data_IF_269927721259
#
_entry.id   IF_269927721259
#
_cell.length_a   1.000
_cell.length_b   1.000
_cell.length_c   1.000
_cell.angle_alpha   90.00
_cell.angle_beta   90.00
_cell.angle_gamma   90.00
#
_symmetry.space_group_name_H-M   'P 1'
#
loop_
_entity.id
_entity.type
_entity.pdbx_description
1 polymer ?
#
# COMPACT_ATOMS: atom_id res chain seq x y z
N UNK A 1 6.58 11.64 -6.77
CA UNK A 1 6.87 10.48 -6.82
C UNK A 1 6.04 9.60 -7.73
N UNK A 2 4.93 9.68 -8.30
CA UNK A 2 4.03 9.05 -9.29
C UNK A 2 4.16 9.90 -10.88
N UNK A 3 4.34 10.78 -10.79
CA UNK A 3 4.72 11.40 -12.39
C UNK A 3 5.86 11.22 -12.79
N UNK A 4 7.19 10.97 -11.95
CA UNK A 4 8.58 10.11 -12.38
C UNK A 4 8.18 8.53 -12.77
N UNK A 5 6.89 7.99 -12.26
CA UNK A 5 6.46 6.68 -12.28
C UNK A 5 6.09 6.58 -13.75
N UNK A 6 4.89 7.68 -13.75
CA UNK A 6 4.25 7.49 -14.86
C UNK A 6 5.07 7.82 -16.14
N UNK A 7 6.22 8.74 -16.01
CA UNK A 7 7.32 8.37 -17.21
C UNK A 7 8.04 7.29 -17.39
N UNK A 8 8.24 6.10 -16.49
CA UNK A 8 8.28 5.41 -16.35
C UNK A 8 8.04 4.08 -17.00
N UNK A 9 6.54 4.03 -16.69
CA UNK A 9 6.11 3.08 -17.13
C UNK A 9 5.35 3.49 -18.58
N UNK A 10 5.57 4.74 -19.24
CA UNK A 10 5.19 4.55 -20.79
C UNK A 10 6.29 4.18 -21.21
N UNK A 11 7.77 3.22 -20.73
CA UNK A 11 8.91 2.93 -21.62
C UNK A 11 9.09 1.26 -22.06
N UNK A 12 7.96 0.76 -22.00
CA UNK A 12 7.20 -0.75 -22.49
C UNK A 12 8.26 -1.87 -21.63
N UNK A 13 9.26 -1.42 -21.37
CA UNK A 13 10.46 -2.24 -20.16
C UNK A 13 10.74 -1.87 -19.16
N UNK A 14 10.29 -1.70 -18.07
CA UNK A 14 10.63 -1.03 -17.01
C UNK A 14 10.88 -2.06 -16.13
N UNK A 15 12.41 -1.93 -15.28
CA UNK A 15 12.64 -3.08 -15.03
C UNK A 15 11.93 -2.91 -13.08
N UNK A 16 11.96 -4.16 -12.49
CA UNK A 16 11.70 -3.89 -10.85
C UNK A 16 12.76 -3.23 -10.18
N UNK A 17 13.91 -3.43 -10.39
CA UNK A 17 15.27 -2.30 -9.93
C UNK A 17 15.15 -1.28 -9.89
N UNK A 18 14.72 -0.38 -11.62
CA UNK A 18 14.47 0.84 -12.19
C UNK A 18 13.40 1.03 -10.99
N UNK A 19 11.90 0.19 -10.30
CA UNK A 19 11.10 1.03 -10.08
C UNK A 19 11.41 1.39 -8.52
N UNK A 20 12.39 0.05 -7.99
CA UNK A 20 12.43 0.18 -6.39
C UNK A 20 13.41 1.52 -6.58
N UNK A 21 14.38 2.22 -7.51
CA UNK A 21 14.92 3.15 -7.36
C UNK A 21 14.48 4.54 -7.15
N UNK A 22 12.95 4.25 -7.67
CA UNK A 22 11.88 5.64 -7.53
C UNK A 22 11.49 5.55 -6.07
N UNK A 23 10.84 4.57 -5.79
CA UNK A 23 10.43 4.27 -4.39
C UNK A 23 11.15 4.44 -3.14
N UNK A 24 12.56 4.12 -3.42
CA UNK A 24 13.55 4.42 -2.56
C UNK A 24 14.25 5.58 -2.63
N UNK A 25 13.79 6.52 -3.61
CA UNK A 25 13.92 7.81 -3.49
C UNK A 25 13.46 8.62 -2.59
N UNK A 26 11.95 8.26 -2.85
CA UNK A 26 11.25 8.69 -2.03
C UNK A 26 10.72 8.39 -0.88
N UNK A 27 11.09 7.24 -0.58
CA UNK A 27 10.87 6.76 0.66
C UNK A 27 11.48 7.48 1.14
N UNK A 28 13.10 7.75 1.13
CA UNK A 28 14.07 8.60 2.22
C UNK A 28 13.64 9.98 2.22
N UNK A 29 12.77 10.38 1.94
CA UNK A 29 12.05 11.71 2.00
C UNK A 29 11.47 12.00 3.64
N UNK A 30 11.06 10.65 4.35
CA UNK A 30 9.93 10.55 5.14
C UNK A 30 11.45 10.38 6.67
N UNK A 31 10.64 10.53 7.13
CA UNK A 31 11.93 10.77 8.71
C UNK A 31 10.81 9.98 9.96
N UNK A 32 11.87 9.73 10.89
CA UNK A 32 10.73 9.28 11.83
C UNK A 32 9.38 10.49 12.57
N UNK A 33 9.55 11.82 12.58
CA UNK A 33 8.53 13.00 13.02
C UNK A 33 7.28 12.37 12.08
N UNK A 34 7.56 12.23 10.59
CA UNK A 34 6.50 12.07 9.68
C UNK A 34 5.68 10.59 10.15
N UNK A 35 6.51 9.77 10.51
CA UNK A 35 5.83 8.43 10.75
C UNK A 35 5.09 8.63 12.25
N UNK A 36 5.99 9.21 13.26
CA UNK A 36 4.99 9.94 14.41
C UNK A 36 3.40 11.03 13.84
N UNK A 37 3.68 11.47 13.28
CA UNK A 37 2.54 12.25 13.18
C UNK A 37 1.51 11.11 12.23
N UNK A 38 1.64 10.61 11.61
CA UNK A 38 1.17 9.53 10.68
C UNK A 38 0.06 8.83 11.51
N UNK A 39 1.13 8.10 12.45
CA UNK A 39 0.74 7.15 14.03
C UNK A 39 -0.47 7.95 15.05
N UNK A 40 -0.18 9.16 15.17
CA UNK A 40 -1.10 10.18 15.67
C UNK A 40 -2.44 9.94 14.96
N UNK A 41 -2.27 10.36 13.78
CA UNK A 41 -3.18 10.58 13.39
C UNK A 41 -4.54 9.30 12.72
N UNK A 42 -3.76 8.54 12.45
CA UNK A 42 -4.50 6.82 12.55
C UNK A 42 -4.89 6.74 13.93
N UNK A 43 -4.50 7.00 15.15
CA UNK A 43 -4.94 6.77 16.44
C UNK A 43 -6.15 7.86 16.75
N UNK A 44 -6.21 8.56 16.16
CA UNK A 44 -7.55 9.32 16.38
C UNK A 44 -8.70 9.16 14.78
N UNK A 45 -8.58 8.78 13.87
CA UNK A 45 -9.29 8.17 13.10
C UNK A 45 -10.31 6.81 13.89
N UNK A 46 -9.12 6.18 14.47
CA UNK A 46 -9.39 5.19 15.13
C UNK A 46 -10.62 5.09 16.50
N UNK A 47 -10.34 6.55 16.90
CA UNK A 47 -11.44 6.68 17.53
C UNK A 47 -12.96 6.17 17.60
N UNK A 48 -13.23 6.16 16.28
CA UNK A 48 -15.00 5.74 15.85
C UNK A 48 -14.87 4.40 15.71
N UNK A 49 -13.93 3.86 15.65
CA UNK A 49 -13.66 2.20 15.71
C UNK A 49 -14.35 1.65 16.97
N UNK A 50 -15.13 0.75 16.81
CA UNK A 50 -15.38 -0.28 17.94
C UNK A 50 -14.44 -0.89 18.72
N UNK A 51 -14.70 -1.27 19.70
CA UNK A 51 -13.41 -1.02 20.59
C UNK A 51 -12.70 -2.63 20.85
N UNK A 52 -13.39 -3.63 20.41
CA UNK A 52 -12.94 -4.91 19.95
C UNK A 52 -12.04 -5.00 19.19
N UNK A 53 -12.02 -4.12 17.80
CA UNK A 53 -11.27 -4.37 16.83
C UNK A 53 -10.02 -3.41 16.64
N UNK A 54 -10.26 -2.25 17.23
CA UNK A 54 -9.60 -0.93 17.63
C UNK A 54 -8.28 -1.26 17.68
N UNK A 55 -7.95 -2.02 18.53
CA UNK A 55 -6.41 -2.23 18.81
C UNK A 55 -5.79 -2.77 17.41
N UNK A 56 -6.27 -3.93 16.84
CA UNK A 56 -6.17 -4.64 15.52
C UNK A 56 -6.03 -3.98 14.59
N UNK A 57 -6.89 -3.15 14.35
CA UNK A 57 -6.79 -1.90 13.42
C UNK A 57 -5.84 -0.94 13.50
N UNK A 58 -5.59 -0.32 15.17
CA UNK A 58 -4.09 0.51 14.85
C UNK A 58 -3.08 0.26 14.75
N UNK A 59 -2.59 -1.47 15.01
CA UNK A 59 -1.48 -2.53 14.69
C UNK A 59 -1.50 -2.52 13.43
N UNK A 60 -2.53 -2.71 12.64
CA UNK A 60 -2.22 -3.05 11.19
C UNK A 60 -1.97 -2.26 10.40
N UNK A 61 -2.59 -0.62 10.47
CA UNK A 61 -2.44 0.60 9.94
C UNK A 61 -1.01 1.28 10.09
N UNK A 62 -0.54 0.87 11.63
CA UNK A 62 1.10 1.63 11.27
C UNK A 62 2.03 0.33 11.21
N UNK A 63 1.67 -0.61 11.85
CA UNK A 63 2.50 -1.55 10.99
C UNK A 63 2.82 -1.96 9.43
N UNK A 64 1.65 -1.61 8.49
CA UNK A 64 1.76 -1.10 7.20
C UNK A 64 2.61 0.49 7.31
N UNK A 65 2.38 1.20 7.76
CA UNK A 65 3.19 2.21 7.99
C UNK A 65 4.68 2.48 7.99
N UNK A 66 5.21 1.70 9.09
CA UNK A 66 6.62 1.18 9.33
C UNK A 66 7.09 0.49 8.22
N UNK A 67 6.62 -0.25 7.09
CA UNK A 67 7.28 -0.70 6.31
C UNK A 67 7.71 -0.04 5.57
N UNK A 68 8.02 1.01 5.32
CA UNK A 68 8.56 2.34 4.35
C UNK A 68 9.64 2.40 4.87
N UNK A 69 10.16 1.71 5.81
CA UNK A 69 12.11 1.21 6.41
C UNK A 69 12.51 -0.19 5.39
N UNK A 70 11.44 -0.69 5.35
CA UNK A 70 11.70 -1.84 3.97
C UNK A 70 12.49 -1.47 2.87
N UNK A 71 11.39 -0.29 2.09
CA UNK A 71 11.74 0.28 0.76
C UNK A 71 12.83 0.89 1.33
N UNK A 72 13.43 1.82 2.36
CA UNK A 72 14.25 2.58 2.33
C UNK A 72 15.51 1.55 2.49
N UNK A 73 15.03 0.89 3.10
CA UNK A 73 16.98 -0.36 3.29
C UNK A 73 17.14 -1.10 2.14
N UNK A 74 15.80 -1.18 1.55
CA UNK A 74 16.23 -2.63 -0.03
C UNK A 74 17.16 -2.10 -0.57
N UNK A 75 18.24 -2.88 -0.87
CA UNK A 75 19.56 -2.79 -1.47
C UNK A 75 19.53 -4.43 -2.09
N UNK A 76 18.46 -5.00 -2.27
CA UNK A 76 18.55 -6.55 -3.48
C UNK A 76 18.60 -5.98 -4.46
N UNK A 77 19.14 -7.03 -5.02
CA UNK A 77 18.39 -6.97 -6.99
C UNK A 77 17.13 -7.33 -7.12
N UNK A 78 16.44 -7.28 -8.10
CA UNK A 78 15.17 -7.79 -8.07
C UNK A 78 15.29 -8.08 -10.07
N UNK A 79 15.39 -9.52 -10.18
CA UNK A 79 15.15 -9.51 -11.72
C UNK A 79 14.18 -9.26 -12.18
N UNK A 80 13.94 -9.57 -13.76
CA UNK A 80 12.37 -9.39 -14.37
C UNK A 80 12.00 -7.85 -14.31
N UNK A 81 10.37 -7.95 -15.31
CA UNK A 81 10.38 -6.36 -15.63
C UNK A 81 8.74 -6.46 -14.78
N UNK A 82 8.60 -5.16 -14.64
CA UNK A 82 7.09 -4.99 -14.39
C UNK A 82 5.92 -4.83 -14.90
N UNK A 83 4.99 -5.70 -14.71
CA UNK A 83 3.70 -5.41 -15.36
C UNK A 83 3.43 -4.10 -15.72
N UNK A 84 3.67 -3.60 -16.81
CA UNK A 84 3.56 -2.20 -17.34
C UNK A 84 2.49 -1.20 -17.36
N UNK A 85 1.34 -1.93 -17.56
CA UNK A 85 -0.15 -1.99 -18.00
C UNK A 85 -0.92 -2.16 -16.53
N UNK A 86 -0.34 -2.79 -15.98
CA UNK A 86 -1.04 -3.17 -14.51
C UNK A 86 -0.99 -2.17 -13.51
N UNK A 87 0.85 -1.54 -13.91
CA UNK A 87 1.72 -0.40 -12.91
C UNK A 87 0.98 0.49 -13.59
N UNK A 88 0.35 1.09 -14.78
CA UNK A 88 0.17 2.58 -15.18
C UNK A 88 -1.18 2.39 -14.57
N UNK A 89 -1.86 1.73 -14.19
CA UNK A 89 -3.16 1.46 -13.88
C UNK A 89 -3.42 1.76 -12.57
N UNK A 90 -2.44 1.17 -11.78
CA UNK A 90 -1.96 1.45 -9.82
C UNK A 90 -1.71 2.82 -10.01
N UNK A 91 -0.79 3.52 -10.64
CA UNK A 91 0.04 4.98 -10.43
C UNK A 91 -1.66 5.65 -11.11
N UNK A 92 -2.27 5.22 -12.13
CA UNK A 92 -3.66 6.25 -12.07
C UNK A 92 -4.43 6.31 -11.28
N UNK A 93 -4.66 5.41 -10.32
CA UNK A 93 -5.40 5.61 -8.80
C UNK A 93 -4.85 6.11 -7.75
N UNK A 94 -3.98 5.80 -7.93
CA UNK A 94 -3.01 6.42 -6.54
C UNK A 94 -2.49 8.29 -7.25
N UNK A 95 -2.92 8.62 -8.04
CA UNK A 95 -3.06 9.97 -8.56
C UNK A 95 -4.29 10.28 -8.06
N UNK A 96 -5.39 9.73 -8.18
CA UNK A 96 -6.96 9.99 -8.46
C UNK A 96 -7.05 10.24 -6.80
N UNK A 97 -6.49 9.21 -5.82
CA UNK A 97 -6.77 9.05 -4.86
C UNK A 97 -5.90 10.22 -4.43
N UNK A 98 -4.72 10.81 -4.27
CA UNK A 98 -4.06 11.97 -4.00
C UNK A 98 -4.60 13.48 -4.56
N UNK A 99 -5.52 13.64 -5.49
CA UNK A 99 -6.21 14.46 -5.73
C UNK A 99 -7.54 14.62 -4.54
N UNK A 100 -8.10 13.61 -4.34
CA UNK A 100 -9.67 13.43 -3.86
C UNK A 100 -9.03 13.79 -2.26
N UNK A 101 -7.70 13.58 -1.70
CA UNK A 101 -7.28 13.72 -0.39
C UNK A 101 -6.65 15.06 -0.46
N UNK A 102 -6.50 15.87 -1.48
CA UNK A 102 -6.21 17.50 -1.69
C UNK A 102 -7.18 17.90 -0.83
N UNK A 103 -8.83 18.01 -1.45
CA UNK A 103 -9.56 18.36 -1.24
C UNK A 103 -10.25 18.06 -0.06
N UNK A 104 -9.95 16.90 0.51
CA UNK A 104 -10.48 16.95 1.84
C UNK A 104 -9.57 17.41 3.27
N UNK A 105 -8.41 18.19 3.15
CA UNK A 105 -8.14 19.03 4.09
C UNK A 105 -7.80 18.38 5.38
N UNK A 106 -8.09 17.05 6.13
CA UNK A 106 -8.11 16.76 7.42
C UNK A 106 -7.26 15.46 7.15
N UNK A 107 -6.79 14.99 6.04
CA UNK A 107 -5.58 13.80 5.85
C UNK A 107 -4.25 13.97 5.68
N UNK A 108 -3.02 13.80 6.91
CA UNK A 108 -2.18 13.68 6.72
C UNK A 108 -1.36 13.87 5.17
N UNK A 109 -1.34 14.18 4.24
CA UNK A 109 -0.52 13.46 2.68
C UNK A 109 0.55 12.99 3.01
N UNK A 110 1.40 12.59 4.13
CA UNK A 110 2.20 11.38 4.74
C UNK A 110 1.95 10.29 4.07
N UNK A 111 0.35 10.25 4.87
CA UNK A 111 0.00 8.96 5.09
C UNK A 111 -0.05 8.16 3.55
N UNK A 112 -0.72 8.96 2.80
CA UNK A 112 -1.07 8.76 1.40
C UNK A 112 0.01 8.38 0.38
N UNK A 113 1.35 9.30 0.51
CA UNK A 113 2.50 9.13 0.01
C UNK A 113 3.03 7.43 0.61
N UNK A 114 3.14 7.17 1.92
CA UNK A 114 3.82 6.32 2.33
C UNK A 114 3.33 5.19 1.41
N UNK A 115 1.44 5.08 1.82
CA UNK A 115 1.07 4.02 1.27
C UNK A 115 1.20 3.70 -0.52
N UNK A 116 0.69 4.84 -1.00
CA UNK A 116 1.40 4.54 -2.40
C UNK A 116 2.67 3.83 -2.68
N UNK A 117 3.84 4.13 -2.02
CA UNK A 117 5.33 3.75 -1.67
C UNK A 117 4.97 1.95 -1.40
N UNK A 118 4.41 1.69 -0.25
CA UNK A 118 4.68 0.28 0.10
C UNK A 118 3.73 -0.55 -0.33
N UNK A 119 2.24 -0.07 -1.12
CA UNK A 119 1.68 -0.59 -1.98
C UNK A 119 1.99 -0.82 -3.13
N UNK A 120 2.96 0.07 -4.00
CA UNK A 120 3.78 -0.47 -5.46
C UNK A 120 5.44 -1.23 -4.91
N UNK A 121 5.79 -1.04 -3.91
CA UNK A 121 6.67 -1.91 -3.84
C UNK A 121 6.40 -3.35 -3.38
N UNK A 122 5.28 -3.30 -2.74
CA UNK A 122 4.88 -4.92 -2.36
C UNK A 122 3.89 -5.18 -3.56
N UNK A 123 3.36 -5.10 -4.16
CA UNK A 123 2.76 -5.47 -5.77
C UNK A 123 3.57 -5.92 -6.36
N UNK A 124 4.46 -4.98 -6.95
CA UNK A 124 5.33 -5.00 -8.23
C UNK A 124 6.60 -5.56 -7.83
N UNK A 125 7.20 -5.33 -6.93
CA UNK A 125 8.91 -6.05 -6.63
C UNK A 125 8.65 -7.17 -5.75
N UNK A 126 8.05 -7.03 -4.66
CA UNK A 126 7.92 -8.17 -3.64
C UNK A 126 7.39 -9.24 -3.68
N UNK A 127 6.09 -9.23 -4.98
CA UNK A 127 4.99 -10.17 -5.09
C UNK A 127 4.17 -10.87 -4.10
N UNK A 128 4.10 -9.49 -2.89
CA UNK A 128 3.44 -10.04 -1.52
C UNK A 128 1.96 -8.92 -1.77
N UNK A 129 1.10 -9.16 -0.79
CA UNK A 129 -0.05 -8.64 -0.74
C UNK A 129 0.28 -7.21 -0.06
N UNK A 130 -0.60 -6.39 -0.67
CA UNK A 130 -0.16 -4.99 0.30
C UNK A 130 -0.50 -5.17 2.41
N UNK A 131 -1.82 -5.73 2.50
CA UNK A 131 -1.68 -6.29 3.54
C UNK A 131 -1.04 -7.21 3.75
N UNK A 132 -0.09 -7.60 5.08
CA UNK A 132 0.72 -8.84 5.54
C UNK A 132 -0.39 -9.63 5.68
N UNK A 133 0.29 -11.17 5.32
CA UNK A 133 -0.76 -12.29 5.93
C UNK A 133 -0.12 -12.19 7.46
N UNK A 134 -1.42 -12.41 7.79
CA UNK A 134 -2.39 -12.55 9.27
C UNK A 134 -2.67 -11.16 9.77
N UNK A 135 -2.84 -10.07 9.18
CA UNK A 135 -3.63 -9.08 9.25
C UNK A 135 -4.74 -8.86 9.09
N UNK A 136 -5.69 -8.34 10.73
CA UNK A 136 -6.76 -9.25 11.43
C UNK A 136 -7.48 -7.81 10.21
N UNK A 137 -8.88 -8.61 9.61
CA UNK A 137 -9.70 -7.78 9.30
C UNK A 137 -11.20 -8.05 10.67
N UNK A 138 -12.17 -7.11 10.66
CA UNK A 138 -13.78 -7.36 11.29
C UNK A 138 -14.37 -8.84 10.97
N UNK A 139 -14.63 -9.07 12.11
CA UNK A 139 -15.59 -10.33 12.20
C UNK A 139 -13.73 -11.96 11.88
N UNK A 140 -13.14 -11.35 12.43
CA UNK A 140 -11.77 -12.75 12.66
C UNK A 140 -11.15 -13.27 11.71
N UNK A 141 -11.29 -12.13 10.73
CA UNK A 141 -10.89 -13.33 9.52
C UNK A 141 -9.41 -11.98 9.35
N UNK A 142 -8.36 -12.91 8.29
CA UNK A 142 -6.82 -12.44 7.97
C UNK A 142 -6.72 -12.48 7.03
N UNK A 143 -5.82 -12.14 6.54
CA UNK A 143 -5.29 -12.35 4.91
C UNK A 143 -4.25 -13.63 4.77
N UNK A 144 -4.56 -14.33 4.61
CA UNK A 144 -3.77 -15.67 4.30
C UNK A 144 -2.90 -16.13 3.20
N UNK A 145 -2.07 -16.93 3.02
CA UNK A 145 -1.42 -17.61 2.07
C UNK A 145 -1.54 -19.19 2.18
N UNK A 146 -1.74 -19.53 0.85
CA UNK A 146 -2.05 -21.09 1.17
C UNK A 146 -1.49 -21.41 -0.50
N UNK A 147 0.22 -21.83 -0.35
CA UNK A 147 1.03 -22.51 -1.31
C UNK A 147 1.32 -20.98 -2.13
N UNK A 148 1.21 -20.92 -3.59
CA UNK A 148 1.71 -19.71 -4.00
C UNK A 148 0.29 -18.39 -4.22
N UNK A 149 -0.81 -18.70 -3.47
CA UNK A 149 -1.55 -17.99 -3.35
C UNK A 149 -1.84 -16.80 -2.13
N UNK A 150 -2.48 -15.67 -2.01
CA UNK A 150 -2.54 -15.29 -1.19
C UNK A 150 -4.11 -14.93 -1.06
N UNK A 151 -4.88 -14.75 0.03
CA UNK A 151 -6.09 -14.73 0.11
C UNK A 151 -6.75 -13.06 0.93
N UNK A 152 -7.20 -12.43 0.80
CA UNK A 152 -8.13 -10.94 1.47
C UNK A 152 -9.48 -11.19 1.40
N UNK A 153 -10.11 -11.24 2.94
CA UNK A 153 -11.51 -11.24 2.78
C UNK A 153 -11.85 -10.12 2.36
N UNK A 154 -12.05 -9.03 2.20
CA UNK A 154 -12.15 -7.39 2.14
C UNK A 154 -12.02 -7.08 0.61
N UNK A 155 -11.30 -7.87 -0.49
CA UNK A 155 -11.25 -7.66 -1.62
C UNK A 155 -12.29 -7.15 -2.66
N UNK A 156 -12.99 -7.91 -2.60
CA UNK A 156 -14.37 -7.57 -3.32
C UNK A 156 -14.94 -6.67 -2.52
N UNK A 157 -15.14 -6.64 -1.17
CA UNK A 157 -16.06 -5.46 -0.57
C UNK A 157 -15.75 -4.51 -0.78
N UNK A 158 -14.19 -4.01 -1.49
CA UNK A 158 -13.28 -2.14 -1.88
C UNK A 158 -13.57 -2.23 -3.16
N UNK A 159 -13.97 -2.92 -4.10
CA UNK A 159 -13.96 -2.72 -5.56
C UNK A 159 -14.66 -1.30 -6.23
N UNK A 160 -15.91 -1.09 -5.40
CA UNK A 160 -16.61 0.39 -5.27
C UNK A 160 -15.45 1.33 -4.74
N UNK A 161 -14.87 1.16 -3.80
CA UNK A 161 -14.22 2.34 -2.58
C UNK A 161 -13.38 2.98 -3.30
N UNK A 162 -13.09 4.24 -3.86
CA UNK A 162 -11.83 5.17 -4.44
C UNK A 162 -10.92 4.92 -3.71
N UNK A 163 -10.85 5.24 -2.36
CA UNK A 163 -9.63 5.21 -1.66
C UNK A 163 -8.77 3.98 -1.24
N UNK A 164 -9.71 2.43 -2.22
CA UNK A 164 -9.16 1.46 -1.61
C UNK A 164 -7.88 1.40 -2.35
N UNK A 165 -7.01 0.56 -2.25
CA UNK A 165 -5.21 -0.29 -3.06
C UNK A 165 -5.41 -1.63 -3.52
N UNK A 166 -6.83 -2.04 -2.92
CA UNK A 166 -7.52 -3.30 -2.94
C UNK A 166 -7.30 -3.82 -4.86
N UNK A 167 -7.90 -2.50 -5.95
CA UNK A 167 -7.67 -3.19 -7.11
C UNK A 167 -6.59 -3.09 -7.58
N UNK A 168 -5.85 -3.22 -7.53
CA UNK A 168 -4.12 -3.47 -7.58
C UNK A 168 -3.58 -4.40 -6.75
N UNK A 169 -3.73 -4.30 -5.31
CA UNK A 169 -3.16 -5.63 -4.52
C UNK A 169 -3.53 -6.97 -5.46
N UNK A 170 -2.36 -7.93 -5.50
CA UNK A 170 -2.37 -9.24 -5.86
C UNK A 170 -3.30 -10.14 -5.28
N UNK A 171 -3.97 -9.98 -3.67
CA UNK A 171 -4.67 -11.07 -3.02
C UNK A 171 -5.99 -11.29 -3.65
N UNK A 172 -5.85 -12.34 -4.06
CA UNK A 172 -7.62 -12.74 -4.57
C UNK A 172 -8.76 -12.78 -3.13
N UNK A 173 -10.08 -12.77 -3.20
CA UNK A 173 -11.28 -12.65 -2.68
C UNK A 173 -10.55 -13.48 -1.56
N UNK A 174 -10.87 -13.68 -0.50
CA UNK A 174 -10.60 -15.19 0.59
C UNK A 174 -12.87 -15.83 0.35
N UNK A 175 -13.08 -16.89 -0.67
CA UNK A 175 -14.45 -17.33 -0.71
C UNK A 175 -15.25 -17.92 0.30
N UNK A 176 -14.37 -18.34 1.58
CA UNK A 176 -14.83 -18.56 2.58
C UNK A 176 -15.31 -17.62 3.39
N UNK A 177 -15.34 -16.19 2.94
CA UNK A 177 -15.91 -15.04 3.50
C UNK A 177 -17.30 -14.50 2.86
#
# INVERSE_FOLDING_TARGET
MLDKLKSLSLQDQTSKDQLLCVLREDARKFNFIDIQQCSLQIQQEAECIHTSYKKEYIKAEIGFLIRIREVKNDNFHYMGLVDVEELDTAIDILKEQEKMVEDMEEMNPAILQIYSIISLYTTFIKDEPIHQVGTLFPGGFTVKKEGDKYTCPVKDNNDENPLALCPFCIAEQDEEV
#
